data_IF_170960863399
#
_entry.id   IF_170960863399
#
_cell.length_a   1.000
_cell.length_b   1.000
_cell.length_c   1.000
_cell.angle_alpha   90.00
_cell.angle_beta   90.00
_cell.angle_gamma   90.00
#
_symmetry.space_group_name_H-M   'P 1'
#
loop_
_entity.id
_entity.type
_entity.pdbx_description
1 polymer ?
#
# COMPACT_ATOMS: atom_id res chain seq x y z
N UNK A 1 -17.24 -16.69 -27.68
CA UNK A 1 -16.74 -17.01 -28.45
C UNK A 1 -15.27 -17.00 -27.69
N UNK A 2 -15.38 -15.31 -27.15
CA UNK A 2 -13.79 -15.10 -26.50
C UNK A 2 -13.34 -15.83 -25.37
N UNK A 3 -14.35 -16.82 -24.81
CA UNK A 3 -13.85 -17.66 -23.38
C UNK A 3 -13.37 -19.02 -23.95
N UNK A 4 -13.67 -19.46 -24.92
CA UNK A 4 -12.95 -20.29 -25.95
C UNK A 4 -11.89 -20.24 -26.74
N UNK A 5 -11.73 -18.84 -27.54
CA UNK A 5 -10.66 -18.63 -28.16
C UNK A 5 -9.43 -18.53 -27.30
N UNK A 6 -9.69 -18.21 -25.43
CA UNK A 6 -9.24 -17.69 -24.48
C UNK A 6 -8.29 -18.93 -24.05
N UNK A 7 -8.74 -20.21 -24.33
CA UNK A 7 -8.63 -21.35 -23.60
C UNK A 7 -8.93 -21.67 -22.13
N UNK A 8 -10.20 -20.55 -21.52
CA UNK A 8 -10.75 -20.42 -20.57
C UNK A 8 -11.54 -21.44 -20.43
N UNK A 9 -11.08 -22.15 -19.23
CA UNK A 9 -11.70 -23.63 -19.13
C UNK A 9 -12.93 -23.87 -18.09
N UNK A 10 -13.67 -22.46 -17.64
CA UNK A 10 -14.85 -22.32 -17.14
C UNK A 10 -15.19 -21.08 -16.78
N UNK A 11 -16.35 -20.10 -17.33
CA UNK A 11 -16.85 -18.77 -17.46
C UNK A 11 -18.01 -18.64 -16.13
N UNK A 12 -18.02 -18.18 -15.40
CA UNK A 12 -19.16 -17.70 -14.31
C UNK A 12 -19.56 -16.31 -14.84
N UNK A 13 -20.56 -16.69 -14.94
CA UNK A 13 -21.98 -15.78 -15.56
C UNK A 13 -23.33 -15.42 -14.11
N UNK A 14 -22.54 -14.13 -12.97
CA UNK A 14 -24.07 -14.21 -12.56
C UNK A 14 -25.20 -14.09 -12.90
N UNK A 15 -26.48 -14.08 -12.38
CA UNK A 15 -27.72 -14.42 -12.51
C UNK A 15 -28.32 -12.63 -12.92
N UNK A 16 -27.52 -11.64 -12.09
CA UNK A 16 -27.66 -10.25 -12.59
C UNK A 16 -26.43 -9.56 -12.44
N UNK A 17 -25.58 -9.40 -13.50
CA UNK A 17 -24.46 -8.99 -13.93
C UNK A 17 -23.95 -7.46 -13.23
N UNK A 18 -24.99 -6.62 -13.41
CA UNK A 18 -25.19 -5.37 -12.99
C UNK A 18 -25.53 -4.82 -11.50
N UNK A 19 -25.91 -5.93 -10.83
CA UNK A 19 -26.30 -6.00 -9.33
C UNK A 19 -24.62 -6.32 -9.00
N UNK A 20 -23.79 -7.50 -8.89
CA UNK A 20 -22.70 -7.67 -8.41
C UNK A 20 -21.33 -6.45 -8.75
N UNK A 21 -21.52 -4.92 -8.85
CA UNK A 21 -21.11 -4.08 -9.02
C UNK A 21 -21.26 -3.50 -7.62
N UNK A 22 -22.87 -3.09 -7.79
CA UNK A 22 -23.39 -2.54 -6.56
C UNK A 22 -23.30 -3.74 -5.36
N UNK A 23 -23.49 -4.72 -5.23
CA UNK A 23 -23.16 -5.42 -4.16
C UNK A 23 -21.41 -4.93 -3.50
N UNK A 24 -20.63 -5.61 -4.45
CA UNK A 24 -19.15 -5.40 -4.48
C UNK A 24 -18.67 -4.03 -3.72
N UNK A 25 -19.35 -3.35 -3.87
CA UNK A 25 -19.19 -1.61 -3.30
C UNK A 25 -19.99 -1.54 -1.85
N UNK A 26 -21.03 -2.18 -1.50
CA UNK A 26 -21.71 -2.88 -0.09
C UNK A 26 -20.74 -3.66 0.64
N UNK A 27 -20.06 -4.57 -0.01
CA UNK A 27 -19.85 -4.95 1.12
C UNK A 27 -17.60 -4.96 1.03
N UNK A 28 -17.39 -4.08 0.76
CA UNK A 28 -15.89 -3.24 0.69
C UNK A 28 -15.71 -2.61 1.49
N UNK A 29 -14.80 -3.38 2.01
CA UNK A 29 -14.46 -3.02 3.53
C UNK A 29 -13.57 -1.24 3.31
N UNK A 30 -13.89 -0.21 3.87
CA UNK A 30 -13.31 1.17 3.69
C UNK A 30 -12.09 0.93 4.34
N UNK A 31 -11.56 1.58 2.74
CA UNK A 31 -9.50 1.90 3.46
C UNK A 31 -9.25 3.13 2.69
N UNK A 32 -9.16 3.36 3.33
CA UNK A 32 -8.44 5.00 2.93
C UNK A 32 -6.61 5.13 2.63
N UNK A 33 -6.55 5.26 1.50
CA UNK A 33 -4.87 5.29 1.33
C UNK A 33 -4.46 6.76 1.38
N UNK A 34 -3.35 7.16 2.16
CA UNK A 34 -2.80 8.80 2.33
C UNK A 34 -1.28 7.93 1.75
N UNK A 35 -0.43 9.39 1.27
CA UNK A 35 0.60 9.05 0.60
C UNK A 35 1.53 10.71 0.59
N UNK A 36 2.59 10.74 0.73
CA UNK A 36 3.65 12.04 0.82
C UNK A 36 4.71 11.74 -0.06
N UNK A 37 4.74 12.60 -0.76
CA UNK A 37 5.86 12.44 -2.34
C UNK A 37 6.76 12.85 -1.82
N UNK A 38 8.42 12.31 -1.65
CA UNK A 38 9.20 12.93 -1.44
C UNK A 38 10.25 12.88 -2.54
N UNK A 39 10.85 13.94 -2.75
CA UNK A 39 11.67 14.28 -4.15
C UNK A 39 13.12 14.19 -3.93
N UNK A 40 13.85 13.25 -4.14
CA UNK A 40 15.07 12.69 -4.25
C UNK A 40 15.62 11.14 -4.29
N UNK A 41 16.85 11.17 -3.81
CA UNK A 41 17.17 9.76 -3.44
C UNK A 41 17.08 9.43 -2.09
N UNK A 42 17.31 7.73 -1.72
CA UNK A 42 16.31 7.34 -0.65
C UNK A 42 18.19 7.93 0.50
N UNK A 43 19.15 8.47 0.11
CA UNK A 43 20.10 9.01 0.91
C UNK A 43 19.72 10.47 1.51
N UNK A 44 18.95 11.54 0.21
CA UNK A 44 18.41 12.57 0.33
C UNK A 44 17.88 12.74 1.73
N UNK A 45 16.61 11.65 2.00
CA UNK A 45 15.55 11.48 2.71
C UNK A 45 16.57 11.06 4.45
N UNK A 46 16.27 12.08 5.53
CA UNK A 46 16.65 11.63 7.06
C UNK A 46 15.50 10.38 7.29
N UNK A 47 16.34 10.00 8.72
CA UNK A 47 15.15 9.11 9.30
C UNK A 47 14.30 9.55 10.12
N UNK A 48 14.39 11.04 10.64
CA UNK A 48 13.83 12.10 11.55
C UNK A 48 12.24 12.38 10.29
N UNK A 49 12.78 12.95 9.09
CA UNK A 49 12.19 13.31 7.93
C UNK A 49 10.91 11.99 7.55
N UNK A 50 11.44 10.51 7.36
CA UNK A 50 10.45 9.68 6.96
C UNK A 50 9.57 9.51 8.67
N UNK A 51 10.29 9.21 9.98
CA UNK A 51 8.99 9.13 10.91
C UNK A 51 8.31 10.08 10.95
N UNK A 52 8.57 11.51 10.90
CA UNK A 52 7.75 12.80 11.24
C UNK A 52 6.51 12.50 9.64
N UNK A 53 6.99 11.95 8.71
CA UNK A 53 5.99 11.91 7.50
C UNK A 53 5.23 10.54 7.81
N UNK A 54 5.43 9.73 8.65
CA UNK A 54 4.68 8.46 8.86
C UNK A 54 3.57 8.77 9.77
N UNK A 55 3.98 9.48 10.91
CA UNK A 55 3.27 9.82 11.88
C UNK A 55 2.22 10.68 11.44
N UNK A 56 2.59 11.84 10.75
CA UNK A 56 1.92 12.78 10.16
C UNK A 56 0.57 11.74 9.53
N UNK A 57 0.85 11.00 8.74
CA UNK A 57 -0.22 10.45 7.66
C UNK A 57 -1.30 9.03 8.43
N UNK A 58 -0.15 8.76 9.70
CA UNK A 58 -0.97 8.06 10.40
C UNK A 58 -2.25 8.65 11.10
N UNK A 59 -1.60 9.91 11.68
CA UNK A 59 -2.58 10.91 12.44
C UNK A 59 -3.81 11.20 11.54
N UNK A 60 -3.66 12.02 10.28
CA UNK A 60 -4.68 11.95 9.34
C UNK A 60 -5.55 10.63 9.02
N UNK A 61 -4.87 9.56 8.94
CA UNK A 61 -5.55 8.58 9.09
C UNK A 61 -6.76 8.32 10.16
N UNK A 62 -5.99 8.12 11.06
CA UNK A 62 -6.96 8.23 12.77
C UNK A 62 -7.78 9.27 12.40
N UNK A 63 -7.80 11.22 12.00
CA UNK A 63 -8.60 11.63 12.02
C UNK A 63 -9.76 11.49 11.15
N UNK A 64 -9.30 11.19 10.23
CA UNK A 64 -10.42 10.79 8.80
C UNK A 64 -11.44 9.92 9.14
N UNK A 65 -10.98 8.88 9.84
CA UNK A 65 -11.95 7.63 10.67
C UNK A 65 -12.59 7.91 11.71
N UNK A 66 -12.17 8.68 12.45
CA UNK A 66 -12.89 9.14 13.84
C UNK A 66 -13.55 10.34 13.28
N UNK A 67 -13.56 11.13 12.12
CA UNK A 67 -14.64 11.92 11.61
C UNK A 67 -16.08 11.15 10.98
N UNK A 68 -15.69 10.13 10.22
CA UNK A 68 -17.00 9.43 9.80
C UNK A 68 -17.88 8.44 10.77
N UNK A 69 -17.27 8.62 12.05
CA UNK A 69 -18.59 8.22 13.30
C UNK A 69 -18.08 6.90 13.98
N UNK A 70 -16.68 5.90 13.06
CA UNK A 70 -16.51 4.89 13.98
C UNK A 70 -16.49 4.86 14.87
N UNK A 71 -17.47 4.07 15.83
CA UNK A 71 -16.73 3.36 17.69
C UNK A 71 -15.49 2.72 17.09
N UNK A 72 -14.31 2.29 15.77
CA UNK A 72 -13.53 1.43 15.44
C UNK A 72 -12.46 1.85 15.06
N UNK A 73 -12.20 2.49 15.80
CA UNK A 73 -10.74 3.08 16.42
C UNK A 73 -10.03 2.20 16.96
N UNK A 74 -10.54 1.00 17.62
CA UNK A 74 -9.93 0.01 18.24
C UNK A 74 -10.07 -1.14 16.84
N UNK A 75 -10.34 -1.19 15.85
CA UNK A 75 -10.05 -1.99 14.56
C UNK A 75 -9.40 -1.33 13.36
N UNK A 76 -8.94 -0.02 13.87
CA UNK A 76 -7.99 0.44 13.04
C UNK A 76 -6.68 -0.21 12.85
N UNK A 77 -5.92 -0.43 11.42
CA UNK A 77 -5.25 -1.30 10.85
C UNK A 77 -4.10 0.00 9.94
N UNK A 78 -3.33 0.14 10.21
CA UNK A 78 -2.21 0.41 9.47
C UNK A 78 -1.01 -0.15 8.83
N UNK A 79 -1.26 -0.36 7.58
CA UNK A 79 0.19 -0.54 6.65
C UNK A 79 0.82 0.22 6.13
N UNK A 80 1.74 0.94 6.85
CA UNK A 80 2.87 1.28 6.05
C UNK A 80 3.51 0.89 5.14
N UNK A 81 3.87 1.20 3.89
CA UNK A 81 4.47 1.36 3.04
C UNK A 81 5.31 2.45 2.11
N UNK A 82 6.21 2.36 1.33
CA UNK A 82 7.17 2.92 0.43
C UNK A 82 7.15 2.83 -0.74
N UNK A 83 6.82 3.09 -1.71
CA UNK A 83 7.36 3.30 -3.29
C UNK A 83 8.73 3.91 -3.69
N UNK A 84 9.57 2.90 -4.00
CA UNK A 84 10.97 2.94 -4.12
C UNK A 84 11.17 2.47 -5.65
N UNK A 85 12.32 3.44 -6.85
CA UNK A 85 12.59 2.49 -7.46
C UNK A 85 14.43 2.98 -8.06
N UNK A 86 15.25 1.77 -8.52
CA UNK A 86 16.45 2.32 -8.71
C UNK A 86 16.19 3.49 -9.75
N UNK A 87 17.87 4.28 -10.06
CA UNK A 87 17.82 5.22 -10.85
C UNK A 87 17.72 5.05 -12.18
N UNK A 88 17.36 5.08 -13.26
CA UNK A 88 16.76 5.32 -14.05
C UNK A 88 15.81 3.74 -14.69
N UNK A 89 15.11 3.35 -13.51
CA UNK A 89 13.73 2.47 -13.71
C UNK A 89 12.73 2.71 -13.97
N UNK A 90 11.79 2.61 -14.75
CA UNK A 90 10.77 2.93 -15.36
C UNK A 90 9.27 2.59 -14.57
N UNK A 91 9.71 1.93 -13.44
CA UNK A 91 8.51 1.41 -12.46
C UNK A 91 8.89 1.47 -11.35
N UNK A 92 7.85 1.23 -10.27
CA UNK A 92 8.41 1.72 -8.74
C UNK A 92 7.52 0.12 -8.32
N UNK A 93 8.20 -0.02 -6.98
CA UNK A 93 7.83 -1.20 -5.97
C UNK A 93 7.89 -0.96 -4.63
N UNK A 94 6.48 -1.29 -4.46
CA UNK A 94 6.26 -0.94 -2.77
C UNK A 94 7.05 -2.08 -2.38
N UNK A 95 7.19 -1.60 -0.95
CA UNK A 95 8.36 -1.97 0.25
C UNK A 95 7.40 -1.57 1.27
N UNK A 96 6.99 -2.53 1.97
CA UNK A 96 6.13 -2.99 3.39
C UNK A 96 7.24 -2.66 4.31
N UNK A 97 6.24 -1.17 4.89
CA UNK A 97 7.28 -0.44 6.27
C UNK A 97 6.84 -1.37 7.48
N UNK A 98 5.75 -2.32 7.52
CA UNK A 98 4.90 -2.97 8.41
C UNK A 98 5.43 -3.66 9.46
N UNK A 99 6.88 -4.15 8.81
CA UNK A 99 7.71 -4.90 9.55
C UNK A 99 8.85 -4.04 10.93
N UNK A 100 8.12 -4.20 12.04
CA UNK A 100 8.96 -3.40 13.26
C UNK A 100 10.07 -3.43 13.41
N UNK A 101 10.68 -3.89 12.28
CA UNK A 101 12.28 -3.97 11.60
C UNK A 101 12.68 -2.69 11.00
N UNK A 102 11.62 -1.64 11.01
CA UNK A 102 12.35 -0.01 10.44
C UNK A 102 12.05 0.50 12.07
N UNK A 103 13.06 -0.26 13.17
CA UNK A 103 12.91 1.07 13.93
C UNK A 103 14.45 1.38 14.51
N UNK A 104 15.50 1.22 13.56
CA UNK A 104 16.58 1.66 13.34
C UNK A 104 17.36 3.06 12.73
N UNK A 105 17.35 4.04 13.36
CA UNK A 105 18.09 5.18 12.65
C UNK A 105 19.18 4.80 11.91
N UNK A 106 19.80 3.95 12.48
CA UNK A 106 21.36 3.49 11.51
C UNK A 106 21.25 2.57 9.94
N UNK A 107 20.01 1.74 10.24
CA UNK A 107 20.03 0.62 9.03
C UNK A 107 19.14 0.54 8.14
N UNK A 108 17.90 1.66 8.45
CA UNK A 108 16.78 1.53 7.95
C UNK A 108 16.86 1.38 6.33
N UNK A 109 17.69 2.62 5.60
CA UNK A 109 17.95 2.38 4.37
C UNK A 109 18.50 1.34 3.42
N UNK A 110 19.45 0.76 4.39
CA UNK A 110 20.18 -0.53 3.88
C UNK A 110 18.92 -1.88 4.09
N UNK A 111 18.02 -1.71 4.77
CA UNK A 111 16.60 -2.69 4.92
C UNK A 111 15.97 -2.04 3.91
N UNK A 112 15.71 -0.79 3.79
CA UNK A 112 14.41 -0.94 2.36
C UNK A 112 15.22 -1.00 1.35
N UNK A 113 16.51 -1.62 0.84
CA UNK A 113 16.98 -1.59 -0.21
C UNK A 113 17.04 -2.82 -0.22
N UNK A 114 17.29 -3.66 0.93
CA UNK A 114 17.16 -5.15 0.74
C UNK A 114 16.02 -5.69 0.60
N UNK A 115 14.78 -5.30 1.25
CA UNK A 115 13.23 -5.65 1.02
C UNK A 115 13.41 -5.38 -0.81
N UNK A 116 13.41 -3.86 -1.45
CA UNK A 116 13.48 -3.71 -2.77
C UNK A 116 14.11 -5.23 -3.41
N UNK A 117 15.03 -5.72 -3.03
CA UNK A 117 16.02 -6.23 -3.88
C UNK A 117 15.87 -7.61 -3.77
N UNK A 118 15.20 -8.20 -3.06
CA UNK A 118 13.96 -9.41 -2.66
C UNK A 118 12.82 -9.65 -3.31
N UNK A 119 12.17 -7.78 -3.38
CA UNK A 119 10.88 -8.37 -4.33
C UNK A 119 11.45 -8.10 -5.63
N UNK A 120 12.67 -7.37 -6.33
CA UNK A 120 13.00 -6.95 -7.97
C UNK A 120 13.71 -9.01 -8.10
N UNK A 121 13.77 -9.44 -7.11
CA UNK A 121 14.54 -11.01 -7.63
C UNK A 121 13.30 -11.84 -8.06
N UNK A 122 12.14 -11.88 -6.86
CA UNK A 122 10.91 -12.59 -7.42
C UNK A 122 9.73 -12.49 -8.48
N UNK A 123 9.97 -11.36 -9.33
CA UNK A 123 9.22 -10.59 -10.51
C UNK A 123 9.88 -10.81 -11.37
#
# INVERSE_FOLDING_TARGET
MLARQAGIPRVVIPPAPGNVNAFGALIADSRYNFQRQFSGTLEDLSWDDLQQALKELSAEAEETIAAEGGSHASTLTLEPSMDVRYVGQGFELTVSLRDRTISDTSNWRAKVKRLFDELHQTQ
#
